data_IF_839622034114
#
_entry.id   IF_839622034114
#
_cell.length_a   1.000
_cell.length_b   1.000
_cell.length_c   1.000
_cell.angle_alpha   90.00
_cell.angle_beta   90.00
_cell.angle_gamma   90.00
#
_symmetry.space_group_name_H-M   'P 1'
#
loop_
_entity.id
_entity.type
_entity.pdbx_description
1 polymer ?
#
# COMPACT_ATOMS: atom_id res chain seq x y z
N UNK A 1 -0.94 17.79 15.49
CA UNK A 1 -0.34 16.08 15.11
C UNK A 1 1.28 15.64 15.55
N UNK A 2 2.41 16.69 15.28
CA UNK A 2 3.55 15.82 16.10
C UNK A 2 3.49 15.95 17.07
N UNK A 3 2.71 17.04 18.33
CA UNK A 3 2.54 16.56 19.82
C UNK A 3 2.17 15.24 20.29
N UNK A 4 1.30 14.89 19.71
CA UNK A 4 0.86 13.83 19.43
C UNK A 4 1.16 12.31 19.38
N UNK A 5 1.95 12.20 18.19
CA UNK A 5 3.37 11.61 17.88
C UNK A 5 4.32 11.45 18.84
N UNK A 6 4.96 12.80 19.44
CA UNK A 6 6.28 12.64 20.01
C UNK A 6 5.45 12.27 21.63
N UNK A 7 4.06 12.37 22.50
CA UNK A 7 3.61 11.84 23.27
C UNK A 7 3.40 10.52 23.07
N UNK A 8 3.24 10.06 21.85
CA UNK A 8 2.97 8.50 21.73
C UNK A 8 4.14 7.92 21.80
N UNK A 9 5.16 8.10 21.04
CA UNK A 9 6.55 7.64 21.19
C UNK A 9 7.10 7.62 22.59
N UNK A 10 7.02 9.02 23.32
CA UNK A 10 7.35 8.75 24.74
C UNK A 10 6.90 7.91 25.79
N UNK A 11 5.78 7.73 24.94
CA UNK A 11 4.81 6.30 25.94
C UNK A 11 5.03 4.91 25.32
N UNK A 12 6.12 4.96 24.19
CA UNK A 12 6.84 3.48 24.18
C UNK A 12 6.53 2.90 22.47
N UNK A 13 5.75 3.79 21.80
CA UNK A 13 4.62 3.39 20.74
C UNK A 13 5.97 3.46 19.69
N UNK A 14 6.45 2.44 18.65
CA UNK A 14 6.90 2.14 17.69
C UNK A 14 6.42 1.86 16.49
N UNK A 15 5.26 2.35 15.90
CA UNK A 15 5.11 2.43 15.16
C UNK A 15 3.72 3.90 14.96
N UNK A 16 3.55 4.42 14.10
CA UNK A 16 2.97 5.74 13.98
C UNK A 16 2.44 5.08 12.37
N UNK A 17 0.95 5.47 12.24
CA UNK A 17 -0.04 5.32 11.85
C UNK A 17 -1.01 6.63 10.91
N UNK A 18 0.06 7.00 10.00
CA UNK A 18 -0.89 8.45 9.55
C UNK A 18 -2.11 8.28 8.68
N UNK A 19 -3.23 8.44 9.09
CA UNK A 19 -4.63 8.17 8.42
C UNK A 19 -5.48 8.85 8.18
N UNK A 20 -6.11 8.73 6.88
CA UNK A 20 -6.93 9.93 6.55
C UNK A 20 -8.41 9.09 5.58
N UNK A 21 -8.80 9.99 5.13
CA UNK A 21 -9.72 9.76 3.94
C UNK A 21 -8.97 9.67 2.64
N UNK A 22 -7.54 10.38 2.62
CA UNK A 22 -6.76 10.48 1.55
C UNK A 22 -5.60 11.55 2.02
N UNK A 23 -4.46 10.80 2.66
CA UNK A 23 -3.85 11.15 3.62
C UNK A 23 -2.45 12.19 2.36
N UNK A 24 -2.73 12.25 1.17
CA UNK A 24 -1.83 12.91 0.39
C UNK A 24 -2.62 14.19 0.03
N UNK A 25 -3.93 14.89 0.55
CA UNK A 25 -5.02 15.64 0.56
C UNK A 25 -4.75 16.69 1.99
N UNK A 26 -4.38 15.74 2.81
CA UNK A 26 -3.62 17.07 4.14
C UNK A 26 -2.74 18.06 3.84
N UNK A 27 -3.21 19.28 4.46
CA UNK A 27 -3.13 20.42 4.76
C UNK A 27 -3.90 21.19 3.63
N UNK A 28 -4.19 21.13 2.59
CA UNK A 28 -5.09 21.97 1.43
C UNK A 28 -5.99 22.65 2.25
N UNK A 29 -6.22 22.32 3.18
CA UNK A 29 -7.68 23.24 4.03
C UNK A 29 -7.07 24.75 5.35
N UNK A 30 -5.79 24.46 5.39
CA UNK A 30 -4.71 25.10 6.33
C UNK A 30 -3.47 25.59 6.02
N UNK A 31 -3.41 25.46 4.43
CA UNK A 31 -2.32 26.10 3.68
C UNK A 31 -1.10 25.84 3.99
N UNK A 32 -0.67 24.17 4.01
CA UNK A 32 0.47 23.84 4.07
C UNK A 32 0.18 22.11 3.26
N UNK A 33 1.18 21.36 2.93
CA UNK A 33 0.92 19.76 2.63
C UNK A 33 1.43 18.85 3.67
N UNK A 34 1.35 17.74 2.70
CA UNK A 34 1.94 16.33 3.65
C UNK A 34 3.17 16.36 4.05
N UNK A 35 4.36 17.01 2.84
CA UNK A 35 5.59 16.89 2.67
C UNK A 35 6.55 17.76 3.68
N UNK A 36 5.47 19.23 4.25
CA UNK A 36 6.03 20.25 5.37
C UNK A 36 5.89 19.50 6.60
N UNK A 37 4.43 18.28 6.98
CA UNK A 37 4.11 17.81 8.10
C UNK A 37 5.39 16.60 8.88
N UNK A 38 5.39 16.28 7.18
CA UNK A 38 6.16 14.45 7.51
C UNK A 38 7.86 15.20 8.07
N UNK A 39 8.28 16.23 6.94
CA UNK A 39 9.82 16.69 7.44
C UNK A 39 9.72 17.28 8.95
N UNK A 40 8.72 17.83 9.16
CA UNK A 40 8.79 18.40 10.71
C UNK A 40 8.50 17.48 11.40
N UNK A 41 7.53 16.58 11.42
CA UNK A 41 7.69 15.04 11.89
C UNK A 41 8.96 14.12 12.24
N UNK A 42 9.87 14.24 11.25
CA UNK A 42 10.97 13.81 11.01
C UNK A 42 12.09 14.70 11.87
N UNK A 43 12.34 16.01 11.66
CA UNK A 43 13.44 16.67 12.03
C UNK A 43 12.75 16.79 14.03
N UNK A 44 11.59 16.75 14.66
CA UNK A 44 11.51 17.03 15.35
C UNK A 44 11.56 15.84 16.75
N UNK A 45 11.22 14.88 15.74
CA UNK A 45 11.09 13.60 16.92
C UNK A 45 11.89 12.71 16.59
N UNK A 46 13.28 12.56 17.27
CA UNK A 46 14.34 11.35 17.05
C UNK A 46 13.86 9.81 17.58
N UNK A 47 14.16 8.66 17.03
CA UNK A 47 14.10 8.11 17.74
C UNK A 47 13.78 6.53 17.11
N UNK A 48 13.73 5.63 17.57
CA UNK A 48 13.43 4.43 16.87
C UNK A 48 12.18 3.83 16.55
N UNK A 49 11.61 4.43 15.76
CA UNK A 49 9.63 3.85 15.38
C UNK A 49 9.42 4.18 14.00
N UNK A 50 8.51 3.54 13.26
CA UNK A 50 8.37 3.55 11.94
C UNK A 50 7.19 4.12 11.77
N UNK A 51 6.68 4.97 10.62
CA UNK A 51 6.05 5.83 9.87
C UNK A 51 5.63 5.20 9.05
N UNK A 52 3.79 4.76 9.42
CA UNK A 52 2.82 4.61 7.58
C UNK A 52 2.47 5.21 7.51
N UNK A 53 2.28 5.22 6.36
CA UNK A 53 1.29 6.54 5.44
C UNK A 53 0.40 5.55 5.35
N UNK A 54 -1.29 5.93 5.17
CA UNK A 54 -2.43 5.47 4.94
C UNK A 54 -2.49 5.74 3.41
N UNK A 55 -3.84 5.41 2.60
CA UNK A 55 -4.08 5.73 1.48
C UNK A 55 -4.05 7.01 1.06
N UNK A 56 -3.45 7.09 0.05
CA UNK A 56 -2.97 8.25 -0.66
C UNK A 56 -3.56 8.26 -2.24
N UNK A 57 -4.71 9.16 -2.98
CA UNK A 57 -4.67 9.44 -4.05
C UNK A 57 -3.93 10.12 -4.68
N UNK A 58 -3.62 8.98 -6.19
CA UNK A 58 -2.66 9.12 -6.75
C UNK A 58 -2.18 10.18 -7.33
N UNK A 59 -3.09 11.11 -7.56
CA UNK A 59 -3.08 12.38 -8.57
C UNK A 59 -2.43 13.49 -7.69
N UNK A 60 -3.11 13.10 -6.42
CA UNK A 60 -2.50 14.18 -5.21
C UNK A 60 -0.95 13.94 -4.67
N UNK A 61 -0.65 12.50 -4.62
CA UNK A 61 1.29 11.92 -4.57
C UNK A 61 1.71 12.53 -5.66
N UNK A 62 1.23 13.04 -7.22
CA UNK A 62 1.91 13.00 -8.25
C UNK A 62 2.29 14.55 -8.11
N UNK A 63 1.82 15.28 -7.53
CA UNK A 63 2.14 16.94 -7.48
C UNK A 63 2.89 17.42 -6.15
N UNK A 64 3.54 16.14 -5.63
CA UNK A 64 4.40 16.12 -4.51
C UNK A 64 5.49 14.87 -4.41
N UNK A 65 5.35 14.22 -5.73
CA UNK A 65 6.67 12.78 -5.79
C UNK A 65 7.94 12.95 -5.73
N UNK A 66 8.50 14.02 -6.10
CA UNK A 66 9.43 14.06 -5.59
C UNK A 66 10.30 14.50 -4.34
N UNK A 67 9.42 15.12 -3.48
CA UNK A 67 9.60 15.71 -2.49
C UNK A 67 8.93 14.07 -1.42
N UNK A 68 8.20 13.56 -1.70
CA UNK A 68 7.83 12.59 -1.05
C UNK A 68 9.12 11.51 -1.31
N UNK A 69 9.42 11.17 -2.64
CA UNK A 69 10.71 9.94 -2.84
C UNK A 69 11.55 10.28 -2.16
N UNK A 70 12.11 11.73 -1.71
CA UNK A 70 13.01 11.89 -0.66
C UNK A 70 12.55 11.75 0.78
N UNK A 71 11.82 11.84 1.34
CA UNK A 71 11.81 11.59 2.59
C UNK A 71 11.38 10.04 2.82
N UNK A 72 10.96 9.77 1.80
CA UNK A 72 11.30 8.23 1.74
C UNK A 72 12.37 7.05 2.46
N UNK A 73 13.67 8.34 1.91
CA UNK A 73 14.64 8.00 2.65
C UNK A 73 14.93 7.40 3.78
N UNK A 74 14.65 8.08 4.46
CA UNK A 74 14.27 8.39 6.29
C UNK A 74 13.95 6.66 6.79
N UNK A 75 14.82 6.30 7.49
CA UNK A 75 14.62 4.60 7.94
C UNK A 75 13.58 4.57 8.61
N UNK A 76 12.94 5.88 9.16
CA UNK A 76 11.31 5.75 10.10
C UNK A 76 10.34 5.49 8.78
N UNK A 77 10.31 5.74 7.58
CA UNK A 77 9.61 6.14 6.92
C UNK A 77 9.57 3.90 6.65
N UNK A 78 8.18 3.92 6.34
CA UNK A 78 8.17 2.32 5.94
C UNK A 78 8.17 2.30 4.10
N UNK A 79 8.94 1.45 3.52
CA UNK A 79 8.95 1.71 2.02
C UNK A 79 7.92 0.99 1.26
N UNK A 80 6.34 1.66 2.11
CA UNK A 80 5.27 1.16 1.39
C UNK A 80 4.37 2.59 1.23
N UNK A 81 3.76 1.84 -0.22
CA UNK A 81 2.60 3.24 -0.38
C UNK A 81 1.42 2.15 -0.93
N UNK A 82 0.00 2.79 -0.42
CA UNK A 82 -0.93 2.37 -0.72
C UNK A 82 -1.70 3.44 -1.39
N UNK A 83 -1.28 3.31 -2.51
CA UNK A 83 -2.06 4.31 -4.03
C UNK A 83 -3.09 3.33 -4.92
N UNK A 84 -4.43 3.68 -4.70
CA UNK A 84 -5.58 3.17 -5.30
C UNK A 84 -5.24 3.63 -6.78
N UNK A 85 -5.20 2.20 -7.67
CA UNK A 85 -5.78 2.14 -9.53
C UNK A 85 -6.74 2.47 -9.62
N UNK A 86 -8.01 2.05 -9.05
CA UNK A 86 -9.19 1.63 -9.06
C UNK A 86 -9.69 0.74 -10.18
N UNK A 87 -9.02 1.16 -11.94
CA UNK A 87 -8.81 0.18 -12.91
C UNK A 87 -7.81 0.74 -13.80
N UNK A 88 -7.24 0.13 -14.84
CA UNK A 88 -6.06 0.37 -15.68
C UNK A 88 -6.84 0.77 -17.06
N UNK A 89 -7.43 1.62 -17.15
CA UNK A 89 -7.95 1.52 -18.46
C UNK A 89 -8.78 3.24 -18.04
N UNK A 90 -8.44 4.56 -18.93
CA UNK A 90 -8.41 5.46 -19.19
C UNK A 90 -10.05 5.61 -19.19
N UNK A 91 -10.65 5.35 -19.84
CA UNK A 91 -12.37 5.60 -20.00
C UNK A 91 -13.22 5.42 -18.97
N UNK A 92 -12.64 4.13 -17.86
CA UNK A 92 -13.43 3.80 -16.75
C UNK A 92 -12.24 4.77 -15.79
N UNK A 93 -10.95 4.89 -15.43
CA UNK A 93 -10.63 6.06 -15.08
C UNK A 93 -11.07 7.11 -14.91
N UNK A 94 -11.69 7.97 -15.91
CA UNK A 94 -12.56 8.78 -16.23
C UNK A 94 -14.07 8.85 -15.74
N UNK A 95 -14.52 7.93 -15.99
CA UNK A 95 -15.70 8.26 -15.70
C UNK A 95 -16.06 7.64 -13.84
N UNK A 96 -14.84 7.21 -13.14
CA UNK A 96 -14.50 7.22 -11.61
C UNK A 96 -14.23 8.27 -11.23
N UNK A 97 -14.32 9.65 -11.91
CA UNK A 97 -13.73 11.00 -12.16
C UNK A 97 -12.70 10.87 -11.61
N UNK A 98 -10.99 10.13 -12.15
CA UNK A 98 -10.00 10.08 -12.06
C UNK A 98 -9.34 11.00 -12.40
N UNK A 99 -8.64 12.00 -12.42
CA UNK A 99 -7.30 12.69 -12.71
C UNK A 99 -5.97 12.17 -13.27
N UNK A 100 -5.81 11.20 -13.22
CA UNK A 100 -4.56 10.20 -13.54
C UNK A 100 -5.32 9.06 -14.67
N UNK A 101 -4.17 8.85 -15.72
CA UNK A 101 -3.85 8.05 -16.80
C UNK A 101 -3.40 6.48 -16.40
N UNK A 102 -3.73 5.73 -16.91
CA UNK A 102 -3.00 4.12 -16.19
C UNK A 102 -1.30 4.65 -16.34
N UNK A 103 -1.12 5.07 -17.89
CA UNK A 103 0.24 5.23 -18.12
C UNK A 103 0.95 6.08 -16.91
N UNK A 104 0.26 7.52 -16.46
CA UNK A 104 0.86 8.23 -15.62
C UNK A 104 1.06 7.33 -14.41
N UNK A 105 -0.27 6.31 -13.89
CA UNK A 105 0.26 5.32 -12.30
C UNK A 105 1.22 4.75 -12.51
N UNK A 106 1.25 3.34 -13.90
CA UNK A 106 2.80 2.74 -13.91
C UNK A 106 3.92 3.83 -13.80
N UNK A 107 4.27 4.78 -14.26
CA UNK A 107 5.17 5.90 -14.57
C UNK A 107 5.79 6.50 -12.79
N UNK A 108 4.90 6.27 -12.25
CA UNK A 108 4.55 6.45 -10.90
C UNK A 108 5.17 5.55 -9.83
N UNK A 109 4.75 4.52 -10.08
CA UNK A 109 4.94 3.00 -9.21
C UNK A 109 6.36 3.06 -9.80
N UNK A 110 6.63 2.92 -10.78
CA UNK A 110 8.25 2.67 -11.44
C UNK A 110 9.31 3.56 -11.20
N UNK A 111 8.85 4.75 -10.85
CA UNK A 111 10.08 6.19 -10.36
C UNK A 111 10.22 5.53 -9.07
N UNK A 112 9.51 5.42 -8.13
CA UNK A 112 9.41 4.79 -6.66
C UNK A 112 9.82 3.62 -6.44
N UNK A 113 10.11 2.49 -7.67
CA UNK A 113 10.72 1.55 -7.53
C UNK A 113 12.06 1.58 -7.96
N UNK A 114 12.32 2.48 -8.71
CA UNK A 114 13.76 2.41 -9.21
C UNK A 114 14.54 3.39 -8.18
N UNK A 115 14.09 4.11 -7.29
CA UNK A 115 14.92 4.44 -5.83
C UNK A 115 14.36 3.25 -4.83
N UNK A 116 13.70 2.70 -4.25
CA UNK A 116 13.23 1.69 -3.38
C UNK A 116 13.09 0.71 -4.17
N UNK A 117 13.89 -0.50 -4.92
CA UNK A 117 13.11 -1.56 -5.59
C UNK A 117 12.26 -2.55 -4.75
N UNK A 118 12.76 -2.72 -3.19
CA UNK A 118 11.63 -3.24 -2.30
C UNK A 118 10.35 -2.97 -1.82
N UNK A 119 10.06 -1.71 -2.44
CA UNK A 119 8.80 -0.96 -1.90
C UNK A 119 7.76 -2.02 -2.49
N UNK A 120 6.87 -1.57 -1.50
CA UNK A 120 5.79 -2.53 -1.19
C UNK A 120 4.59 -1.81 -1.66
N UNK A 121 3.58 -2.00 -2.57
CA UNK A 121 2.70 -1.44 -3.19
C UNK A 121 1.30 -2.04 -3.01
N UNK A 122 0.56 -0.87 -2.25
CA UNK A 122 -1.19 -1.50 -1.99
C UNK A 122 -1.51 -0.70 -3.06
N UNK A 123 -2.52 -1.58 -3.59
CA UNK A 123 -3.50 -0.93 -4.71
C UNK A 123 -4.85 -1.57 -4.27
N UNK A 124 -5.61 -0.83 -5.15
CA UNK A 124 -7.46 -0.90 -4.75
C UNK A 124 -7.51 -1.07 -6.24
N UNK A 125 -8.81 -2.11 -6.80
CA UNK A 125 -8.91 -2.33 -8.24
C UNK A 125 -10.60 -2.80 -7.78
N UNK A 126 -11.58 -1.97 -8.43
CA UNK A 126 -13.20 -1.88 -8.21
C UNK A 126 -13.53 -2.71 -9.96
N UNK A 127 -13.87 -3.59 -9.86
CA UNK A 127 -14.31 -4.41 -10.88
C UNK A 127 -15.61 -4.45 -11.17
N UNK A 128 -16.15 -4.78 -12.38
CA UNK A 128 -17.37 -4.35 -12.85
C UNK A 128 -18.42 -3.07 -12.83
N UNK A 129 -17.42 -1.95 -12.78
CA UNK A 129 -17.56 -0.74 -13.00
C UNK A 129 -18.77 -0.57 -13.71
N UNK A 130 -19.87 0.26 -13.72
CA UNK A 130 -20.65 1.00 -15.34
C UNK A 130 -19.97 1.52 -16.41
N UNK A 131 -19.96 0.61 -17.29
CA UNK A 131 -19.34 1.18 -18.66
C UNK A 131 -17.97 0.31 -18.71
N UNK A 132 -17.27 -0.84 -17.97
CA UNK A 132 -16.03 -1.57 -17.84
C UNK A 132 -16.49 -3.13 -18.59
N UNK A 133 -16.21 -2.94 -20.26
CA UNK A 133 -16.07 -4.00 -20.84
C UNK A 133 -15.30 -4.68 -20.84
N UNK A 134 -15.00 -5.75 -21.71
CA UNK A 134 -13.69 -6.80 -21.78
C UNK A 134 -12.75 -6.41 -22.00
N UNK A 135 -12.45 -5.27 -22.97
CA UNK A 135 -11.25 -4.69 -23.35
C UNK A 135 -10.61 -3.84 -22.09
N UNK A 136 -11.61 -3.02 -21.01
CA UNK A 136 -11.11 -2.09 -19.61
C UNK A 136 -10.87 -3.16 -18.68
N UNK A 137 -11.13 -4.13 -18.70
CA UNK A 137 -10.87 -5.23 -17.89
C UNK A 137 -9.59 -5.97 -18.04
N UNK A 138 -9.36 -6.15 -18.94
CA UNK A 138 -8.26 -6.64 -19.80
C UNK A 138 -7.02 -5.90 -20.03
N UNK A 139 -7.30 -4.21 -19.94
CA UNK A 139 -6.63 -3.27 -19.68
C UNK A 139 -6.26 -3.11 -17.89
N UNK A 140 -6.76 -3.56 -17.42
CA UNK A 140 -6.66 -3.19 -15.80
C UNK A 140 -5.50 -4.51 -15.65
N UNK A 141 -5.84 -5.76 -16.29
CA UNK A 141 -5.08 -7.10 -15.84
C UNK A 141 -3.84 -7.03 -16.46
N UNK A 142 -3.63 -5.86 -17.53
CA UNK A 142 -2.12 -5.84 -18.06
C UNK A 142 -1.39 -4.50 -17.06
N UNK A 143 -2.24 -3.61 -16.44
CA UNK A 143 -1.48 -2.41 -15.37
C UNK A 143 -0.84 -3.43 -14.38
N UNK A 144 -2.15 -4.33 -13.75
CA UNK A 144 -1.94 -4.87 -12.64
C UNK A 144 -0.78 -5.64 -13.18
N UNK A 145 -0.33 -6.69 -13.35
CA UNK A 145 1.06 -7.50 -14.22
C UNK A 145 2.13 -6.52 -14.51
N UNK A 146 2.30 -4.90 -14.87
CA UNK A 146 3.13 -5.08 -15.23
C UNK A 146 3.70 -3.79 -13.81
N UNK A 147 3.05 -2.99 -13.32
CA UNK A 147 3.38 -2.20 -11.41
C UNK A 147 3.49 -3.82 -10.70
N UNK A 148 3.12 -4.85 -11.06
CA UNK A 148 3.11 -6.16 -9.74
C UNK A 148 3.06 -6.00 -8.47
N UNK A 149 1.69 -5.36 -8.15
CA UNK A 149 1.73 -5.07 -6.82
C UNK A 149 2.23 -6.23 -5.67
N UNK A 150 2.30 -5.54 -4.71
CA UNK A 150 2.45 -6.40 -2.91
C UNK A 150 1.10 -7.11 -2.74
N UNK A 151 0.05 -5.73 -2.88
CA UNK A 151 -1.23 -6.52 -2.37
C UNK A 151 -2.47 -5.55 -3.50
N UNK A 152 -3.27 -6.07 -3.71
CA UNK A 152 -4.41 -5.71 -4.15
C UNK A 152 -5.68 -6.00 -3.88
N UNK A 153 -6.03 -4.80 -3.31
CA UNK A 153 -7.50 -5.10 -2.48
C UNK A 153 -9.13 -4.83 -3.85
N UNK A 154 -8.95 -5.93 -4.04
CA UNK A 154 -10.62 -5.95 -5.24
C UNK A 154 -11.29 -5.85 -4.84
N UNK A 155 -12.60 -5.23 -5.30
CA UNK A 155 -13.56 -4.92 -4.41
C UNK A 155 -14.37 -4.83 -6.16
N UNK A 156 -15.72 -5.24 -5.39
CA UNK A 156 -16.81 -5.56 -6.62
C UNK A 156 -17.61 -3.98 -6.73
N UNK A 157 -18.21 -3.45 -7.98
CA UNK A 157 -18.99 -2.52 -7.46
C UNK A 157 -20.12 -2.90 -7.37
N UNK A 158 -20.57 -2.49 -6.03
CA UNK A 158 -21.28 -2.23 -5.43
C UNK A 158 -22.19 -0.56 -5.76
N UNK A 159 -24.04 -0.64 -6.23
CA UNK A 159 -24.22 0.69 -6.53
C UNK A 159 -24.82 0.86 -5.08
N UNK A 160 -24.30 2.36 -5.46
CA UNK A 160 -24.58 3.44 -4.31
C UNK A 160 -25.38 4.68 -4.82
N UNK A 161 -26.53 4.50 -4.21
CA UNK A 161 -27.27 5.74 -4.50
C UNK A 161 -27.31 6.94 -4.66
N UNK A 162 -27.53 7.66 -5.14
CA UNK A 162 -26.67 9.35 -5.51
C UNK A 162 -25.86 9.73 -6.01
N UNK A 163 -25.27 8.82 -6.91
CA UNK A 163 -23.97 8.83 -7.90
C UNK A 163 -24.08 8.75 -8.89
N UNK A 164 -23.65 9.69 -9.94
CA UNK A 164 -23.63 9.09 -11.25
C UNK A 164 -23.83 7.72 -11.91
N UNK A 165 -22.52 7.30 -11.58
CA UNK A 165 -22.59 5.18 -11.74
C UNK A 165 -24.05 4.52 -11.56
N UNK A 166 -24.86 5.19 -10.56
CA UNK A 166 -26.14 4.36 -10.29
C UNK A 166 -27.05 4.43 -11.31
N UNK A 167 -27.03 5.61 -12.02
CA UNK A 167 -27.44 5.37 -13.02
C UNK A 167 -27.20 5.42 -14.32
N UNK A 168 -26.58 4.45 -14.59
CA UNK A 168 -25.51 3.74 -15.50
C UNK A 168 -25.99 2.36 -15.75
N UNK A 169 -26.00 1.64 -16.90
CA UNK A 169 -25.97 0.42 -17.61
C UNK A 169 -25.06 -0.28 -16.69
N UNK A 170 -26.01 -1.27 -15.56
CA UNK A 170 -24.79 -2.00 -14.83
C UNK A 170 -24.48 -3.41 -15.42
N UNK A 171 -23.07 -3.67 -15.03
CA UNK A 171 -22.58 -5.31 -15.13
C UNK A 171 -23.46 -6.17 -14.48
N UNK A 172 -23.74 -6.67 -14.91
CA UNK A 172 -24.09 -8.32 -14.42
C UNK A 172 -23.34 -8.84 -13.00
N UNK A 173 -23.80 -9.52 -12.19
CA UNK A 173 -23.10 -9.86 -10.75
C UNK A 173 -22.42 -11.18 -11.36
N UNK A 174 -22.61 -11.79 -11.81
CA UNK A 174 -21.84 -13.44 -12.67
C UNK A 174 -20.66 -12.70 -13.01
N UNK A 175 -20.55 -11.67 -14.39
CA UNK A 175 -19.29 -11.30 -14.66
C UNK A 175 -18.67 -10.19 -13.75
N UNK A 176 -18.89 -9.29 -12.50
CA UNK A 176 -18.11 -8.93 -11.22
C UNK A 176 -17.49 -10.75 -10.98
N UNK A 177 -18.74 -11.07 -10.51
CA UNK A 177 -17.96 -12.75 -9.33
C UNK A 177 -16.65 -12.85 -10.76
N UNK A 178 -16.61 -13.48 -11.86
CA UNK A 178 -15.50 -14.22 -12.70
C UNK A 178 -14.94 -13.11 -12.71
N UNK A 179 -14.20 -11.59 -13.07
CA UNK A 179 -13.83 -11.00 -13.14
C UNK A 179 -13.31 -10.66 -11.86
N UNK A 180 -13.41 -10.36 -10.83
CA UNK A 180 -12.90 -10.61 -9.10
C UNK A 180 -12.05 -11.79 -9.25
N UNK A 181 -12.79 -13.29 -9.38
CA UNK A 181 -11.67 -14.11 -9.18
C UNK A 181 -10.47 -14.40 -10.00
N UNK A 182 -10.50 -13.63 -11.62
CA UNK A 182 -9.50 -13.55 -12.67
C UNK A 182 -8.64 -13.13 -11.72
N UNK A 183 -9.05 -11.61 -11.68
CA UNK A 183 -7.78 -10.91 -11.13
C UNK A 183 -7.16 -11.19 -9.56
N UNK A 184 -7.99 -12.27 -8.55
CA UNK A 184 -7.27 -12.16 -7.43
C UNK A 184 -6.36 -13.70 -7.56
N UNK A 185 -6.86 -14.77 -9.00
CA UNK A 185 -5.64 -15.19 -9.00
C UNK A 185 -4.24 -14.91 -9.48
N UNK A 186 -4.40 -13.84 -10.91
CA UNK A 186 -3.31 -13.04 -10.98
C UNK A 186 -2.77 -12.18 -9.84
N UNK A 187 -2.83 -11.64 -8.96
CA UNK A 187 -2.53 -10.88 -8.38
C UNK A 187 -2.21 -12.16 -6.52
N UNK A 188 -2.52 -13.02 -6.74
CA UNK A 188 -1.90 -13.79 -5.45
C UNK A 188 -0.37 -14.34 -6.44
N UNK A 189 0.06 -14.69 -7.55
CA UNK A 189 0.88 -15.28 -8.70
C UNK A 189 1.43 -13.73 -8.49
N UNK A 190 1.36 -12.63 -8.16
CA UNK A 190 2.19 -11.68 -8.05
C UNK A 190 3.16 -11.30 -6.94
N UNK A 191 1.83 -11.59 -6.16
CA UNK A 191 2.40 -11.07 -4.76
C UNK A 191 3.32 -12.63 -3.77
N UNK A 192 3.24 -14.08 -4.66
CA UNK A 192 3.80 -14.71 -4.23
C UNK A 192 5.39 -14.41 -4.89
N UNK A 193 5.64 -13.97 -5.85
CA UNK A 193 6.55 -13.89 -6.51
C UNK A 193 7.48 -12.34 -6.46
N UNK A 194 6.87 -11.27 -6.19
CA UNK A 194 7.30 -9.89 -4.88
C UNK A 194 8.14 -10.46 -3.71
N UNK A 195 7.28 -11.48 -3.38
CA UNK A 195 7.69 -11.90 -1.56
C UNK A 195 8.49 -12.97 -2.05
N UNK A 196 9.23 -13.61 -2.94
CA UNK A 196 10.22 -14.57 -3.40
C UNK A 196 11.41 -13.96 -3.73
N UNK A 197 11.67 -12.33 -4.07
CA UNK A 197 12.68 -11.47 -4.21
C UNK A 197 13.13 -11.30 -2.73
N UNK A 198 12.51 -11.62 -1.60
CA UNK A 198 13.59 -11.26 -0.44
C UNK A 198 14.01 -12.40 0.49
N UNK A 199 13.43 -13.32 0.07
CA UNK A 199 14.36 -15.24 0.62
C UNK A 199 15.34 -15.11 0.54
N UNK A 200 15.90 -15.32 1.96
CA UNK A 200 17.74 -15.56 2.27
C UNK A 200 17.88 -14.03 2.35
N UNK A 201 17.55 -12.97 2.44
CA UNK A 201 17.78 -11.60 3.04
C UNK A 201 17.31 -11.60 4.41
N UNK A 202 18.14 -10.85 5.17
CA UNK A 202 18.08 -10.26 6.08
C UNK A 202 17.78 -8.90 6.15
N UNK A 203 16.55 -9.03 7.52
CA UNK A 203 15.57 -7.79 7.00
C UNK A 203 14.85 -7.46 8.84
N UNK A 204 15.25 -6.11 8.68
CA UNK A 204 14.71 -5.59 10.44
C UNK A 204 13.05 -5.32 10.15
N UNK A 205 12.54 -6.18 11.17
CA UNK A 205 11.05 -6.52 11.54
C UNK A 205 10.54 -5.81 13.45
N UNK A 206 9.66 -5.00 13.11
CA UNK A 206 8.70 -4.78 14.25
C UNK A 206 8.26 -5.70 14.64
N UNK A 207 7.93 -6.29 16.34
CA UNK A 207 7.13 -7.07 16.28
C UNK A 207 5.49 -6.57 16.92
N UNK A 208 4.56 -6.69 16.16
CA UNK A 208 3.62 -6.04 16.47
C UNK A 208 1.92 -6.84 17.33
N UNK A 209 2.41 -8.33 17.14
CA UNK A 209 1.52 -8.79 18.16
C UNK A 209 2.13 -10.77 18.50
N UNK A 210 0.83 -11.83 18.87
CA UNK A 210 1.13 -13.09 18.88
C UNK A 210 -0.28 -13.24 18.45
N UNK A 211 -0.40 -14.83 18.14
CA UNK A 211 -1.23 -15.57 17.43
C UNK A 211 -1.36 -16.98 17.54
N UNK A 212 -1.68 -17.50 18.67
CA UNK A 212 -1.74 -18.94 19.26
C UNK A 212 0.06 -19.00 19.03
N UNK A 213 0.74 -20.00 18.65
CA UNK A 213 2.11 -19.92 19.37
C UNK A 213 3.07 -19.45 18.02
N UNK A 214 2.61 -18.06 17.47
CA UNK A 214 3.37 -17.29 16.22
C UNK A 214 3.03 -16.39 16.41
N UNK A 215 4.29 -15.10 16.33
CA UNK A 215 4.61 -14.06 16.69
C UNK A 215 4.01 -13.45 15.69
N UNK A 216 3.52 -12.54 15.09
CA UNK A 216 3.23 -11.56 13.73
C UNK A 216 4.41 -10.71 14.14
N UNK A 217 4.89 -10.42 12.83
CA UNK A 217 5.88 -8.82 12.66
C UNK A 217 5.22 -7.66 11.43
N UNK A 218 5.91 -6.97 11.68
CA UNK A 218 5.72 -6.00 10.08
C UNK A 218 7.77 -5.86 9.67
N UNK A 219 7.92 -6.36 8.43
CA UNK A 219 9.33 -6.04 7.65
C UNK A 219 9.42 -4.16 7.19
N UNK A 220 10.96 -4.04 7.49
CA UNK A 220 10.34 -2.05 7.02
C UNK A 220 9.82 -1.59 5.60
N UNK A 221 9.17 -3.02 4.65
CA UNK A 221 8.47 -2.19 3.63
C UNK A 221 6.75 -2.89 4.16
N UNK A 222 6.49 -2.84 5.28
CA UNK A 222 5.43 -2.99 5.91
C UNK A 222 4.58 -4.52 5.39
N UNK A 223 5.34 -5.36 4.81
CA UNK A 223 4.96 -6.77 4.75
C UNK A 223 4.93 -7.73 5.90
N UNK A 224 3.79 -8.38 5.83
CA UNK A 224 3.64 -9.02 7.05
C UNK A 224 4.50 -10.32 7.27
N UNK A 225 4.96 -10.60 8.79
CA UNK A 225 5.73 -11.56 8.92
C UNK A 225 5.71 -12.72 9.62
N UNK A 226 5.70 -13.84 9.92
CA UNK A 226 5.12 -14.76 10.85
C UNK A 226 6.67 -15.05 11.19
N UNK A 227 6.85 -15.47 12.82
CA UNK A 227 7.88 -15.52 12.81
C UNK A 227 7.29 -17.05 14.25
N UNK A 228 7.92 -18.24 14.21
CA UNK A 228 7.22 -19.49 14.99
C UNK A 228 8.00 -20.09 16.01
N UNK A 229 9.28 -19.36 16.14
CA UNK A 229 10.46 -19.89 17.32
C UNK A 229 11.14 -19.01 17.55
N UNK A 230 11.12 -18.35 18.75
CA UNK A 230 12.11 -16.91 19.39
C UNK A 230 11.77 -16.27 21.01
N UNK A 231 12.19 -16.03 21.32
CA UNK A 231 11.82 -15.44 22.47
C UNK A 231 11.96 -13.63 21.94
N UNK A 232 10.79 -13.39 21.49
CA UNK A 232 10.64 -11.96 21.21
C UNK A 232 9.65 -12.14 21.86
N UNK A 233 9.76 -9.98 22.05
CA UNK A 233 8.28 -9.16 22.20
C UNK A 233 7.77 -8.85 21.64
N UNK A 234 6.08 -7.83 21.93
CA UNK A 234 5.50 -7.42 21.40
C UNK A 234 6.52 -5.85 21.69
N UNK A 235 6.50 -4.68 20.78
CA UNK A 235 7.43 -3.59 20.42
C UNK A 235 8.74 -3.68 20.30
N UNK A 236 9.30 -4.85 20.18
CA UNK A 236 10.99 -4.93 19.78
C UNK A 236 10.90 -4.77 18.63
N UNK A 237 12.30 -4.31 17.78
CA UNK A 237 12.89 -4.25 16.38
C UNK A 237 14.08 -5.47 16.77
N UNK A 238 13.73 -6.40 15.56
CA UNK A 238 15.38 -7.45 15.32
C UNK A 238 14.88 -7.73 14.08
N UNK A 239 16.18 -8.52 14.22
CA UNK A 239 16.18 -8.63 12.50
C UNK A 239 16.11 -10.24 12.37
N UNK A 240 15.85 -10.39 11.10
CA UNK A 240 15.63 -11.65 10.98
C UNK A 240 15.64 -12.31 9.19
N UNK A 241 15.99 -13.75 9.00
CA UNK A 241 16.18 -13.85 7.55
C UNK A 241 15.13 -14.83 7.49
N UNK A 242 14.56 -14.16 5.98
CA UNK A 242 13.38 -14.94 5.25
C UNK A 242 14.06 -16.79 4.81
N UNK A 243 13.25 -17.45 5.60
CA UNK A 243 13.61 -18.47 5.11
C UNK A 243 12.52 -19.37 3.97
N UNK A 244 11.13 -18.80 4.00
CA UNK A 244 9.92 -19.22 3.25
C UNK A 244 9.07 -17.81 3.04
N UNK A 245 8.09 -18.11 2.09
CA UNK A 245 7.11 -17.20 1.54
C UNK A 245 5.81 -17.54 1.08
N UNK A 246 4.87 -16.99 1.49
CA UNK A 246 3.54 -17.00 1.25
C UNK A 246 2.82 -16.23 0.20
N UNK A 247 1.72 -15.84 -0.59
CA UNK A 247 1.26 -15.00 -0.97
C UNK A 247 0.46 -13.59 -0.22
N UNK A 248 0.83 -13.71 1.36
CA UNK A 248 0.30 -12.19 2.25
C UNK A 248 1.32 -12.51 3.37
N UNK A 249 2.37 -13.03 3.30
CA UNK A 249 3.47 -13.02 4.44
C UNK A 249 4.92 -13.55 3.99
N UNK A 250 5.78 -13.08 4.88
CA UNK A 250 7.12 -13.67 4.49
C UNK A 250 7.03 -14.38 6.32
N UNK A 251 7.70 -15.72 5.59
CA UNK A 251 8.47 -16.85 7.31
C UNK A 251 9.76 -16.24 7.16
N UNK A 252 9.80 -15.69 8.81
CA UNK A 252 11.54 -15.68 9.18
C UNK A 252 11.80 -16.12 10.21
N UNK A 253 12.93 -16.63 10.14
CA UNK A 253 13.91 -17.10 11.62
C UNK A 253 14.63 -15.80 11.94
N UNK A 254 14.70 -15.45 13.55
CA UNK A 254 15.17 -13.95 14.18
C UNK A 254 16.50 -14.58 14.43
N UNK A 255 17.52 -13.69 14.09
CA UNK A 255 19.01 -14.36 14.43
C UNK A 255 19.30 -13.24 15.24
#
# INVERSE_FOLDING_TARGET
>A
IVVHIRDAIRRGAKEVYITAQDVASYGLDIGTNLVALLKKILSEIPGTYWIRLGMMEPHMFMKMEAELISIYRDERMYKHVHLPLQSGDNRVLKLMNRRYTAEEYEYLIESLRDVYPYLSVTTDVIVGFPGEDELAFRNTKRVITNISPDKVNIARYGIRLGTPAANMPQIPEEVKKRRSRELSILCREIAIKRNRMLLGDEIPILIIGKNNDQFIGRAWNYKRVIIKDSAVKIGEFVNGRVIDVTHSSLIVKVI
#
